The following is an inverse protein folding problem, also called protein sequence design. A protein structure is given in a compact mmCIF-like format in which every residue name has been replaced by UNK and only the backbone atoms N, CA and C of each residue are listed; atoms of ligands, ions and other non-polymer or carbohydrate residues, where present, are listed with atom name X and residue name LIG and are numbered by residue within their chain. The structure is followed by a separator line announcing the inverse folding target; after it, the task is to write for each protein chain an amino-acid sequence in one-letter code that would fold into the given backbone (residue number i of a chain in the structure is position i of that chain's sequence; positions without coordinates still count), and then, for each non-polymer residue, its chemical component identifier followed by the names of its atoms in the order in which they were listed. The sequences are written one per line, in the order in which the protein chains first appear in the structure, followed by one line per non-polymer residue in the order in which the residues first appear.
data_IF_219565861932
#
_entry.id   IF_219565861932
#
_cell.length_a   1.000
_cell.length_b   1.000
_cell.length_c   1.000
_cell.angle_alpha   90.00
_cell.angle_beta   90.00
_cell.angle_gamma   90.00
#
_symmetry.space_group_name_H-M   'P 1'
#
loop_
_entity.id
_entity.type
_entity.pdbx_description
1 polymer ?
#
# COMPACT_ATOMS: atom_id res chain seq x y z
N UNK A 1 3.90 6.73 -26.73
CA UNK A 1 2.80 6.31 -26.11
C UNK A 1 3.54 5.54 -25.13
N UNK A 2 3.85 6.47 -24.23
CA UNK A 2 5.25 6.47 -23.20
C UNK A 2 5.30 6.04 -21.61
N UNK A 3 3.57 7.17 -21.51
CA UNK A 3 3.04 7.21 -19.94
C UNK A 3 2.89 5.57 -19.41
N UNK A 4 2.21 4.96 -20.58
CA UNK A 4 1.81 3.11 -20.55
C UNK A 4 2.89 2.74 -20.36
N UNK A 5 3.83 2.74 -21.34
CA UNK A 5 4.85 1.40 -21.60
C UNK A 5 5.91 2.15 -19.86
N UNK A 6 6.31 3.08 -19.69
CA UNK A 6 7.19 3.49 -18.39
C UNK A 6 6.11 3.01 -17.57
N UNK A 7 4.90 3.13 -16.77
CA UNK A 7 4.31 2.44 -15.74
C UNK A 7 3.95 1.03 -16.38
N UNK A 8 4.11 0.37 -16.92
CA UNK A 8 4.24 -1.34 -17.41
C UNK A 8 5.46 -1.80 -16.56
N UNK A 9 6.79 -0.96 -17.20
CA UNK A 9 8.01 -0.84 -16.88
C UNK A 9 8.26 -0.84 -15.24
N UNK A 10 8.20 0.25 -15.08
CA UNK A 10 8.13 0.31 -13.18
C UNK A 10 7.14 -0.76 -12.49
N UNK A 11 6.23 -1.57 -13.04
CA UNK A 11 5.70 -2.28 -12.33
C UNK A 11 6.13 -3.72 -12.39
N UNK A 12 6.83 -4.27 -13.86
CA UNK A 12 7.56 -5.44 -13.35
C UNK A 12 9.02 -5.47 -12.56
N UNK A 13 9.51 -3.81 -12.78
CA UNK A 13 11.18 -3.90 -11.79
C UNK A 13 10.92 -3.27 -10.19
N UNK A 14 9.93 -3.06 -10.14
CA UNK A 14 9.37 -2.69 -8.62
C UNK A 14 8.49 -3.95 -8.06
N UNK A 15 7.94 -4.86 -9.15
CA UNK A 15 6.55 -5.69 -8.47
C UNK A 15 5.54 -5.33 -7.92
N UNK A 16 4.59 -3.88 -8.59
CA UNK A 16 3.66 -3.74 -8.63
C UNK A 16 2.36 -4.73 -8.87
N UNK A 17 1.35 -4.81 -8.15
CA UNK A 17 0.14 -5.49 -8.30
C UNK A 17 -0.85 -4.36 -9.05
N UNK A 18 -1.68 -5.17 -10.09
CA UNK A 18 -2.95 -4.22 -10.18
C UNK A 18 -3.85 -4.20 -9.80
N UNK A 19 -4.04 -3.09 -8.75
CA UNK A 19 -5.64 -2.82 -7.90
C UNK A 19 -6.83 -3.04 -8.65
N UNK A 20 -7.48 -4.28 -7.68
CA UNK A 20 -8.87 -4.02 -7.69
C UNK A 20 -9.96 -3.04 -7.51
N UNK A 21 -10.16 -2.33 -8.16
CA UNK A 21 -10.88 -0.56 -8.40
C UNK A 21 -12.76 -1.42 -8.21
N UNK A 22 -13.47 -0.64 -7.57
CA UNK A 22 -14.98 -1.09 -6.82
C UNK A 22 -15.49 -0.17 -6.65
N UNK A 23 -16.99 0.40 -6.58
CA UNK A 23 -17.51 1.45 -6.35
C UNK A 23 -17.48 1.49 -4.31
N UNK A 24 -17.25 0.68 -4.23
CA UNK A 24 -17.12 0.53 -2.67
C UNK A 24 -16.40 1.65 -1.79
N UNK A 25 -16.37 1.74 -0.80
CA UNK A 25 -15.81 2.45 0.47
C UNK A 25 -14.62 1.78 0.79
N UNK A 26 -14.04 0.48 0.38
CA UNK A 26 -13.31 -0.86 0.77
C UNK A 26 -11.61 -0.42 0.87
N UNK A 27 -10.97 0.08 1.44
CA UNK A 27 -9.40 0.10 1.31
C UNK A 27 -8.43 -0.54 1.80
N UNK A 28 -7.98 -1.79 0.90
CA UNK A 28 -7.19 -2.48 1.42
C UNK A 28 -6.02 -2.94 1.06
N UNK A 29 -5.01 -2.73 1.45
CA UNK A 29 -3.20 -2.99 0.89
C UNK A 29 -2.95 -4.20 1.85
N UNK A 30 -2.71 -5.12 0.92
CA UNK A 30 -1.75 -6.27 1.86
C UNK A 30 -0.26 -6.24 1.18
N UNK A 31 0.44 -6.60 2.20
CA UNK A 31 1.72 -6.15 2.38
C UNK A 31 2.49 -4.82 1.65
N UNK A 32 1.96 -4.24 1.86
CA UNK A 32 1.93 -2.45 0.77
C UNK A 32 3.23 -1.64 1.49
N UNK A 33 4.27 -1.73 0.40
CA UNK A 33 5.31 -0.91 0.50
C UNK A 33 5.22 0.38 0.01
N UNK A 34 5.85 1.62 0.72
CA UNK A 34 6.19 3.13 0.50
C UNK A 34 6.52 3.35 -0.90
N UNK A 35 6.39 3.45 -2.00
CA UNK A 35 7.28 3.36 -3.42
C UNK A 35 8.56 3.80 -3.49
N UNK A 36 8.65 5.15 -2.71
CA UNK A 36 9.39 6.12 -2.22
C UNK A 36 10.73 5.42 -1.43
N UNK A 37 10.80 5.17 -0.27
CA UNK A 37 11.37 4.58 0.37
C UNK A 37 12.03 2.72 0.43
N UNK A 38 11.95 2.19 -0.73
CA UNK A 38 12.13 1.58 -1.10
C UNK A 38 12.08 -0.43 -0.71
N UNK A 39 13.12 -0.96 -0.80
CA UNK A 39 12.70 -2.44 -0.30
C UNK A 39 13.11 -2.94 1.34
N UNK A 40 14.04 -1.69 1.46
CA UNK A 40 14.27 -1.90 3.47
C UNK A 40 13.15 -1.40 4.04
N UNK A 41 12.18 -1.13 3.69
CA UNK A 41 10.81 -0.92 4.19
C UNK A 41 9.98 -2.26 4.35
N UNK A 42 9.80 -2.24 5.83
CA UNK A 42 9.04 -3.44 6.39
C UNK A 42 7.81 -3.35 5.64
N UNK A 43 6.76 -4.30 4.67
CA UNK A 43 6.23 -4.21 4.43
C UNK A 43 4.43 -4.40 5.59
N UNK A 44 3.53 -3.16 5.64
CA UNK A 44 2.66 -3.79 6.31
C UNK A 44 1.32 -4.00 5.36
N UNK A 45 -0.08 -4.53 6.22
CA UNK A 45 -1.20 -4.50 5.52
C UNK A 45 -1.85 -2.98 6.30
N UNK A 46 -2.89 -2.50 5.31
CA UNK A 46 -4.13 -0.99 5.61
C UNK A 46 -5.26 -1.90 5.54
N UNK A 47 -6.26 -1.98 6.22
CA UNK A 47 -7.61 -2.49 5.85
C UNK A 47 -8.23 -0.80 6.67
N UNK A 48 -8.67 0.14 5.82
CA UNK A 48 -9.96 0.87 5.93
C UNK A 48 -11.56 0.25 5.39
N UNK A 49 -12.01 -0.76 5.22
CA UNK A 49 -13.11 -0.84 5.10
C UNK A 49 -14.06 -0.50 6.07
N UNK A 50 -15.54 -0.35 5.41
CA UNK A 50 -16.78 -0.29 6.23
C UNK A 50 -16.47 -0.90 7.69
N UNK A 51 -16.56 -0.34 8.84
CA UNK A 51 -16.30 -0.93 10.08
C UNK A 51 -14.98 -0.86 10.52
N UNK A 52 -14.06 -0.26 9.81
CA UNK A 52 -12.81 -0.08 10.53
C UNK A 52 -12.35 1.51 9.84
N UNK A 53 -12.94 2.37 9.89
CA UNK A 53 -12.48 3.73 8.87
C UNK A 53 -11.71 4.75 9.56
N UNK A 54 -11.69 4.26 11.02
CA UNK A 54 -10.33 4.85 11.87
C UNK A 54 -9.33 4.37 12.06
N UNK A 55 -7.82 4.43 11.72
CA UNK A 55 -6.63 3.54 12.39
C UNK A 55 -6.38 5.10 13.41
N UNK A 56 -6.50 4.27 14.72
CA UNK A 56 -5.26 4.95 15.88
C UNK A 56 -4.21 4.60 15.61
N UNK A 57 -2.98 5.29 14.89
CA UNK A 57 -1.77 4.59 14.88
C UNK A 57 -1.04 5.29 16.32
N UNK A 58 -0.37 3.97 16.97
CA UNK A 58 0.41 4.18 18.49
C UNK A 58 1.40 3.80 18.24
N UNK A 59 2.55 4.31 18.73
CA UNK A 59 4.22 3.39 18.45
C UNK A 59 5.20 3.79 18.67
N UNK A 60 6.10 3.61 19.09
CA UNK A 60 7.33 4.45 19.31
C UNK A 60 8.05 5.16 18.13
N UNK A 61 8.80 6.05 18.67
CA UNK A 61 9.38 7.37 17.40
C UNK A 61 9.77 6.25 15.98
N UNK A 62 10.49 5.48 16.23
CA UNK A 62 11.18 4.68 15.15
C UNK A 62 10.50 3.03 14.91
N UNK A 63 9.23 2.86 15.55
CA UNK A 63 8.17 1.34 15.64
C UNK A 63 6.91 2.03 15.31
N UNK A 64 6.54 2.37 14.21
CA UNK A 64 5.31 2.49 13.92
C UNK A 64 5.08 1.13 13.39
N UNK A 65 4.05 0.16 14.00
CA UNK A 65 4.19 -1.07 13.29
C UNK A 65 2.44 -1.02 13.70
N UNK A 66 1.82 -0.24 12.85
CA UNK A 66 0.16 -0.85 13.06
C UNK A 66 -0.13 -2.16 12.76
N UNK A 67 -0.12 -3.13 13.74
CA UNK A 67 -0.58 -4.55 13.92
C UNK A 67 -2.58 -3.92 13.29
N UNK A 68 -2.55 -4.07 12.11
CA UNK A 68 -3.90 -4.66 11.92
C UNK A 68 -4.51 -5.97 11.26
#
# INVERSE_FOLDING_TARGET
MDVLTTLAEVAVENNYVRPIVDDSKKFKIVRGRHPVVGTDFIANDCDLSEGNSMSLITGQIWQVRARF
#
